data_IF_873440425638
#
_entry.id   IF_873440425638
#
_cell.length_a   1.000
_cell.length_b   1.000
_cell.length_c   1.000
_cell.angle_alpha   90.00
_cell.angle_beta   90.00
_cell.angle_gamma   90.00
#
_symmetry.space_group_name_H-M   'P 1'
#
loop_
_entity.id
_entity.type
_entity.pdbx_description
1 polymer ?
#
# COMPACT_ATOMS: atom_id res chain seq x y z
N UNK A 1 -5.15 10.58 -0.17
CA UNK A 1 -4.43 9.55 -0.85
C UNK A 1 -3.25 9.15 0.01
N UNK A 2 -3.01 7.71 0.78
CA UNK A 2 -2.45 7.66 1.49
C UNK A 2 -1.90 6.29 0.64
N UNK A 3 -0.64 5.99 0.28
CA UNK A 3 -0.20 4.52 -0.19
C UNK A 3 0.84 3.68 0.93
N UNK A 4 0.29 2.56 0.87
CA UNK A 4 1.02 1.76 1.90
C UNK A 4 1.19 0.52 1.25
N UNK A 5 2.43 0.40 1.63
CA UNK A 5 3.55 -0.80 1.35
C UNK A 5 3.35 -1.58 2.85
N UNK A 6 3.28 -3.06 2.60
CA UNK A 6 3.56 -3.93 4.02
C UNK A 6 4.44 -4.78 3.74
N UNK A 7 5.70 -4.33 4.22
CA UNK A 7 6.61 -5.34 4.20
C UNK A 7 6.61 -6.55 4.98
N UNK A 8 5.86 -7.07 6.04
CA UNK A 8 5.35 -8.18 6.23
C UNK A 8 4.67 -9.24 5.73
N UNK A 9 4.23 -8.71 5.20
CA UNK A 9 3.41 -9.12 3.84
C UNK A 9 3.81 -9.91 2.88
N UNK A 10 5.19 -9.30 2.46
CA UNK A 10 6.45 -9.43 1.30
C UNK A 10 7.26 -10.59 1.96
N UNK A 11 7.34 -10.62 3.29
CA UNK A 11 8.42 -11.26 3.78
C UNK A 11 7.90 -12.51 4.60
N UNK A 12 6.61 -12.84 4.50
CA UNK A 12 5.91 -14.20 5.66
C UNK A 12 5.73 -13.83 7.01
N UNK A 13 5.46 -12.50 7.29
CA UNK A 13 5.06 -12.25 8.95
C UNK A 13 3.78 -11.82 8.61
N UNK A 14 3.29 -12.04 9.81
CA UNK A 14 2.02 -12.08 10.97
C UNK A 14 1.55 -10.65 11.15
N UNK A 15 2.55 -10.01 11.63
CA UNK A 15 2.13 -8.34 11.85
C UNK A 15 1.79 -7.34 10.09
N UNK A 16 0.21 -7.32 10.68
CA UNK A 16 0.76 -5.88 9.14
C UNK A 16 0.63 -4.40 9.23
N UNK A 17 0.77 -4.37 8.46
CA UNK A 17 0.96 -2.58 8.02
C UNK A 17 -0.67 -2.02 8.39
N UNK A 18 -1.81 -2.64 8.26
CA UNK A 18 -2.91 -2.32 8.79
C UNK A 18 -3.09 -2.12 10.47
N UNK A 19 -2.75 -2.98 10.49
CA UNK A 19 -3.21 -2.34 12.88
C UNK A 19 -1.80 -1.49 13.05
N UNK A 20 -1.12 -1.50 12.30
CA UNK A 20 -0.12 -0.48 12.53
C UNK A 20 -0.81 0.98 12.98
N UNK A 21 -1.33 1.42 11.26
CA UNK A 21 -1.90 2.44 10.76
C UNK A 21 -3.56 2.46 11.67
N UNK A 22 -4.57 1.78 12.03
CA UNK A 22 -5.37 2.03 12.76
C UNK A 22 -5.08 2.74 14.27
N UNK A 23 -4.76 4.24 14.02
CA UNK A 23 -4.66 4.54 15.41
C UNK A 23 -5.14 6.39 14.96
N UNK A 24 -5.50 6.55 16.18
CA UNK A 24 -5.68 8.39 16.43
C UNK A 24 -5.31 9.57 15.33
N UNK A 25 -3.80 9.19 15.08
CA UNK A 25 -2.93 9.86 13.83
C UNK A 25 -3.84 10.09 12.84
N UNK A 26 -3.67 8.41 12.55
CA UNK A 26 -4.33 8.25 11.02
C UNK A 26 -5.41 8.70 10.58
N UNK A 27 -6.04 8.68 11.49
CA UNK A 27 -8.08 8.67 11.28
C UNK A 27 -7.82 10.13 11.17
N UNK A 28 -7.06 11.07 11.73
CA UNK A 28 -7.07 12.06 11.57
C UNK A 28 -6.84 13.16 10.33
N UNK A 29 -6.11 12.01 9.33
CA UNK A 29 -5.26 12.39 7.95
C UNK A 29 -6.40 12.53 7.23
N UNK A 30 -6.50 13.40 6.25
CA UNK A 30 -7.81 13.60 4.97
C UNK A 30 -7.64 12.14 4.42
N UNK A 31 -6.38 11.43 4.17
CA UNK A 31 -6.86 10.31 3.39
C UNK A 31 -7.23 9.15 3.88
N UNK A 32 -7.33 9.20 5.24
CA UNK A 32 -8.44 8.23 5.71
C UNK A 32 -9.71 8.98 6.13
N UNK A 33 -9.62 10.04 6.33
CA UNK A 33 -11.26 10.59 6.24
C UNK A 33 -12.15 10.56 4.60
N UNK A 34 -11.17 10.49 3.77
CA UNK A 34 -11.87 10.15 2.73
C UNK A 34 -12.06 9.02 2.28
N UNK A 35 -11.61 7.75 2.77
CA UNK A 35 -11.48 6.72 2.12
C UNK A 35 -10.52 6.42 0.98
N UNK A 36 -9.20 7.41 1.32
CA UNK A 36 -8.12 6.99 0.38
C UNK A 36 -6.73 6.38 0.68
N UNK A 37 -7.38 5.58 1.65
CA UNK A 37 -5.58 4.45 1.79
C UNK A 37 -5.81 3.43 1.06
N UNK A 38 -4.48 3.07 0.22
CA UNK A 38 -4.38 2.39 -0.83
C UNK A 38 -3.26 1.44 -0.53
N UNK A 39 -3.62 0.02 -0.32
CA UNK A 39 -2.59 -1.02 -0.07
C UNK A 39 -1.93 -1.77 -1.55
N UNK A 40 -1.26 -1.19 -1.96
CA UNK A 40 0.04 -1.46 -2.74
C UNK A 40 0.24 -3.21 -2.39
N UNK A 41 0.57 -3.94 -3.58
CA UNK A 41 0.92 -5.47 -3.41
C UNK A 41 2.66 -5.33 -3.52
N UNK A 42 3.00 -5.66 -2.07
CA UNK A 42 4.59 -5.99 -1.59
C UNK A 42 5.22 -6.69 -2.40
N UNK A 43 4.91 -7.48 -3.16
CA UNK A 43 5.72 -8.38 -3.70
C UNK A 43 6.60 -7.34 -5.22
N UNK A 44 5.42 -6.56 -5.65
CA UNK A 44 6.14 -5.56 -6.85
C UNK A 44 6.34 -4.67 -6.29
N UNK A 45 6.01 -4.00 -5.27
CA UNK A 45 6.38 -2.46 -4.54
C UNK A 45 7.81 -2.56 -3.68
N UNK A 46 8.16 -4.34 -2.87
CA UNK A 46 8.64 -3.95 -1.56
C UNK A 46 10.22 -5.04 -2.43
N UNK A 47 9.86 -6.01 -3.21
CA UNK A 47 10.93 -7.01 -3.33
C UNK A 47 11.14 -7.03 -4.96
N UNK A 48 10.68 -6.80 -5.64
CA UNK A 48 11.18 -6.72 -6.92
C UNK A 48 11.19 -5.37 -7.64
N UNK A 49 10.65 -4.49 -7.88
CA UNK A 49 10.79 -3.24 -8.23
C UNK A 49 11.96 -3.09 -9.77
N UNK A 50 11.11 -1.99 -10.72
CA UNK A 50 12.10 -1.84 -11.93
C UNK A 50 12.07 -2.94 -13.64
N UNK A 51 11.64 -3.95 -13.10
CA UNK A 51 11.28 -5.10 -14.47
C UNK A 51 10.14 -4.57 -15.24
N UNK A 52 9.96 -4.62 -16.26
CA UNK A 52 8.57 -4.63 -17.27
C UNK A 52 7.42 -5.02 -16.25
N UNK A 53 7.42 -5.78 -16.29
CA UNK A 53 6.33 -6.36 -15.62
C UNK A 53 5.50 -5.87 -14.07
N UNK A 54 6.67 -5.86 -13.31
CA UNK A 54 6.93 -5.10 -11.87
C UNK A 54 6.64 -3.68 -12.26
N UNK A 55 6.91 -2.94 -13.20
CA UNK A 55 6.65 -1.35 -13.74
C UNK A 55 5.16 -1.31 -14.29
N UNK A 56 4.29 -2.16 -15.07
CA UNK A 56 3.28 -2.65 -15.56
C UNK A 56 1.85 -2.66 -14.09
N UNK A 57 2.92 -3.44 -13.61
CA UNK A 57 1.51 -3.89 -12.09
C UNK A 57 1.75 -2.61 -11.47
N UNK A 58 2.77 -1.63 -11.21
CA UNK A 58 2.89 -1.03 -10.14
C UNK A 58 2.06 0.65 -10.81
N UNK A 59 2.26 0.62 -11.90
CA UNK A 59 1.10 1.78 -12.97
C UNK A 59 -0.28 1.28 -12.67
N UNK A 60 -0.65 0.23 -12.60
CA UNK A 60 -2.06 -0.60 -12.51
C UNK A 60 -2.34 -0.19 -11.13
N UNK A 61 -1.82 -0.45 -10.11
CA UNK A 61 -1.98 -0.26 -8.46
C UNK A 61 -2.35 0.87 -8.18
N UNK A 62 -1.47 1.93 -9.11
CA UNK A 62 -1.42 3.32 -8.96
C UNK A 62 -2.64 4.18 -9.32
N UNK A 63 -2.99 3.57 -10.57
CA UNK A 63 -4.14 4.07 -11.63
C UNK A 63 -5.50 3.71 -10.61
N UNK A 64 -5.55 2.24 -10.32
CA UNK A 64 -6.81 1.78 -9.47
C UNK A 64 -7.10 2.53 -8.13
N UNK A 65 -6.41 3.47 -7.45
CA UNK A 65 -6.20 4.12 -6.26
C UNK A 65 -6.72 5.42 -6.77
N UNK A 66 -7.42 5.94 -8.17
CA UNK A 66 -7.80 7.03 -8.29
C UNK A 66 -9.04 6.87 -8.62
N UNK A 67 -9.81 5.30 -9.20
CA UNK A 67 -11.01 4.88 -9.24
C UNK A 67 -11.48 5.05 -8.09
#
# INVERSE_FOLDING_TARGET
MMFVVDRNAAVGNEASAAESLENKLVEKTNAAQNDKITYLDPDFWYLSGGGLQSVAQMVTDVQSAFE
#
